data_IF_443823957838
#
_entry.id   IF_443823957838
#
_cell.length_a   1.000
_cell.length_b   1.000
_cell.length_c   1.000
_cell.angle_alpha   90.00
_cell.angle_beta   90.00
_cell.angle_gamma   90.00
#
_symmetry.space_group_name_H-M   'P 1'
#
loop_
_entity.id
_entity.type
_entity.pdbx_description
1 polymer ?
#
# COMPACT_ATOMS: atom_id res chain seq x y z
N UNK A 1 25.60 1.88 37.00
CA UNK A 1 25.91 3.12 35.70
C UNK A 1 25.72 1.75 34.63
N UNK A 2 24.78 2.09 34.05
CA UNK A 2 24.56 1.46 32.74
C UNK A 2 25.61 1.19 31.74
N UNK A 3 25.99 0.03 30.65
CA UNK A 3 26.99 -0.19 29.85
C UNK A 3 26.19 0.16 28.57
N UNK A 4 26.92 1.38 27.88
CA UNK A 4 26.35 2.31 26.94
C UNK A 4 26.29 1.95 25.79
N UNK A 5 26.48 0.04 25.52
CA UNK A 5 26.71 -0.81 24.89
C UNK A 5 25.11 -1.54 25.04
N UNK A 6 25.35 -1.43 26.33
CA UNK A 6 23.94 -2.46 26.59
C UNK A 6 22.33 -1.66 26.16
N UNK A 7 22.79 -0.17 26.88
CA UNK A 7 21.49 0.73 26.27
C UNK A 7 21.43 1.16 24.81
N UNK A 8 22.16 0.91 23.71
CA UNK A 8 22.06 0.80 22.54
C UNK A 8 21.47 -0.13 21.72
N UNK A 9 21.73 -1.47 22.49
CA UNK A 9 20.99 -2.71 21.97
C UNK A 9 19.50 -2.68 22.68
N UNK A 10 19.23 -2.12 23.65
CA UNK A 10 17.91 -1.67 24.25
C UNK A 10 17.32 -0.96 23.60
N UNK A 11 17.19 0.11 22.90
CA UNK A 11 17.08 1.21 22.36
C UNK A 11 16.87 0.61 20.57
N UNK A 12 17.58 0.21 20.26
CA UNK A 12 17.64 -1.07 18.71
C UNK A 12 15.91 -2.21 18.77
N UNK A 13 16.49 -2.99 19.97
CA UNK A 13 14.96 -3.95 20.43
C UNK A 13 13.93 -2.76 20.31
N UNK A 14 14.08 -1.89 21.33
CA UNK A 14 12.76 -1.52 20.83
C UNK A 14 12.17 -0.51 19.27
N UNK A 15 13.14 -0.14 18.47
CA UNK A 15 12.85 0.80 17.72
C UNK A 15 12.45 -0.94 16.35
N UNK A 16 12.61 -1.71 16.75
CA UNK A 16 12.42 -2.88 16.01
C UNK A 16 11.00 -3.58 16.32
N UNK A 17 10.79 -3.57 17.58
CA UNK A 17 9.40 -4.27 18.48
C UNK A 17 8.80 -3.24 17.58
N UNK A 18 8.53 -2.01 17.75
CA UNK A 18 7.77 -0.71 17.72
C UNK A 18 7.25 -0.49 15.90
N UNK A 19 8.70 -0.98 15.79
CA UNK A 19 8.10 -1.48 13.74
C UNK A 19 7.68 -2.57 13.31
N UNK A 20 7.78 -3.51 13.97
CA UNK A 20 7.13 -4.99 13.67
C UNK A 20 5.07 -4.81 14.34
N UNK A 21 5.09 -4.13 15.36
CA UNK A 21 3.72 -3.69 16.07
C UNK A 21 3.05 -2.74 14.88
N UNK A 22 3.85 -1.90 14.22
CA UNK A 22 3.37 -1.10 13.12
C UNK A 22 2.80 -1.72 12.15
N UNK A 23 3.52 -2.76 11.14
CA UNK A 23 3.38 -3.65 10.29
C UNK A 23 2.11 -4.38 10.75
N UNK A 24 2.43 -4.95 12.00
CA UNK A 24 0.97 -5.91 12.18
C UNK A 24 -0.30 -5.25 12.49
N UNK A 25 -0.06 -4.11 12.57
CA UNK A 25 -1.50 -3.23 12.39
C UNK A 25 -1.58 -2.35 11.35
N UNK A 26 -0.60 -2.49 10.00
CA UNK A 26 -1.40 -2.00 8.69
C UNK A 26 -2.36 -2.69 8.22
N UNK A 27 -3.18 -2.52 7.66
CA UNK A 27 -4.57 -2.64 6.78
C UNK A 27 -4.17 -2.99 5.12
N UNK A 28 -2.95 -2.45 5.08
CA UNK A 28 -2.64 -2.28 3.70
C UNK A 28 -2.10 -3.78 3.45
N UNK A 29 -2.58 -4.58 2.13
CA UNK A 29 -1.90 -6.04 2.44
C UNK A 29 -0.51 -5.77 1.24
N UNK A 30 0.72 -5.89 1.24
CA UNK A 30 1.83 -5.90 0.59
C UNK A 30 1.47 -7.22 -1.15
N UNK A 31 1.92 -6.59 -2.21
CA UNK A 31 1.74 -7.48 -3.41
C UNK A 31 2.95 -8.09 -3.61
N UNK A 32 3.01 -8.99 -4.65
CA UNK A 32 3.93 -9.50 -5.12
C UNK A 32 3.49 -10.26 -6.67
N UNK A 33 4.19 -10.47 -7.25
CA UNK A 33 4.32 -11.31 -8.52
C UNK A 33 3.46 -12.92 -7.77
N UNK A 34 3.76 -13.37 -7.21
CA UNK A 34 3.01 -14.17 -6.40
C UNK A 34 1.57 -14.46 -5.91
N UNK A 35 1.38 -13.50 -5.41
CA UNK A 35 0.05 -13.37 -4.32
C UNK A 35 -1.06 -12.29 -4.94
N UNK A 36 -0.40 -11.71 -5.92
CA UNK A 36 -1.12 -10.48 -6.96
C UNK A 36 -2.60 -11.29 -6.91
N UNK A 37 -2.95 -12.14 -8.46
CA UNK A 37 -4.31 -12.62 -8.73
C UNK A 37 -5.21 -13.63 -7.63
N UNK A 38 -4.70 -13.89 -6.65
CA UNK A 38 -5.12 -14.33 -5.42
C UNK A 38 -5.69 -13.71 -4.77
N UNK A 39 -5.06 -12.19 -4.64
CA UNK A 39 -5.38 -11.37 -3.71
C UNK A 39 -6.52 -10.43 -4.00
N UNK A 40 -6.66 -10.05 -5.65
CA UNK A 40 -7.42 -9.46 -6.20
C UNK A 40 -8.88 -10.33 -6.88
N UNK A 41 -8.64 -11.31 -6.42
CA UNK A 41 -9.69 -12.08 -7.64
C UNK A 41 -10.90 -12.18 -6.77
N UNK A 42 -11.55 -11.58 -5.96
CA UNK A 42 -12.50 -11.44 -4.81
C UNK A 42 -12.46 -10.19 -4.74
N UNK A 43 -14.21 -9.40 -4.50
CA UNK A 43 -14.25 -8.19 -4.04
C UNK A 43 -13.59 -6.75 -4.41
N UNK A 44 -13.83 -5.76 -3.63
CA UNK A 44 -12.96 -4.19 -3.93
C UNK A 44 -11.46 -4.64 -3.83
N UNK A 45 -10.98 -4.29 -4.56
CA UNK A 45 -9.24 -4.21 -3.77
C UNK A 45 -8.34 -2.67 -4.46
N UNK A 46 -8.43 -1.96 -4.12
CA UNK A 46 -7.53 -0.59 -4.44
C UNK A 46 -5.96 -0.62 -4.15
N UNK A 47 -5.57 -0.96 -4.93
CA UNK A 47 -4.02 -1.23 -5.24
C UNK A 47 -3.01 0.14 -5.71
N UNK A 48 -1.80 0.41 -4.87
CA UNK A 48 -1.35 1.59 -4.66
C UNK A 48 0.46 0.75 -5.73
N UNK A 49 0.18 1.38 -6.80
CA UNK A 49 1.74 0.57 -7.30
C UNK A 49 2.83 2.22 -7.44
N UNK A 50 3.96 1.49 -6.64
CA UNK A 50 4.53 2.58 -6.00
C UNK A 50 5.94 2.07 -6.09
N UNK A 51 6.96 2.70 -5.86
CA UNK A 51 8.21 2.16 -5.84
C UNK A 51 9.67 3.48 -5.09
N UNK A 52 10.18 2.80 -4.14
CA UNK A 52 11.09 3.00 -2.78
C UNK A 52 11.53 4.73 -3.04
N UNK A 53 11.85 4.72 -4.21
CA UNK A 53 13.00 5.92 -5.61
C UNK A 53 11.60 7.27 -5.16
N UNK A 54 10.29 6.85 -5.13
CA UNK A 54 9.58 8.04 -5.72
C UNK A 54 8.90 8.73 -4.25
N UNK A 55 9.47 9.82 -4.52
CA UNK A 55 8.82 10.72 -3.50
C UNK A 55 7.35 11.27 -2.92
N UNK A 56 6.40 11.28 -4.27
CA UNK A 56 5.52 11.14 -4.15
C UNK A 56 4.78 10.30 -3.76
N UNK A 57 5.16 8.76 -4.24
CA UNK A 57 4.75 7.88 -3.77
C UNK A 57 4.66 7.46 -2.25
N UNK A 58 5.77 7.71 -1.56
CA UNK A 58 6.38 7.76 -0.03
C UNK A 58 5.09 9.05 0.79
N UNK A 59 4.83 9.86 0.20
CA UNK A 59 3.90 11.08 0.80
C UNK A 59 2.68 10.33 0.51
N UNK A 60 2.46 9.55 -0.46
CA UNK A 60 0.66 8.71 -0.23
C UNK A 60 0.57 7.68 0.73
N UNK A 61 1.95 7.07 1.21
CA UNK A 61 1.51 5.89 2.14
C UNK A 61 0.66 5.98 3.83
N UNK A 62 1.16 7.13 4.12
CA UNK A 62 0.17 7.25 5.32
C UNK A 62 -1.07 7.85 4.84
N UNK A 63 -1.33 8.53 4.01
CA UNK A 63 -2.71 8.52 3.40
C UNK A 63 -3.50 7.15 3.36
N UNK A 64 -3.02 6.29 2.65
CA UNK A 64 -3.13 5.35 1.92
C UNK A 64 -3.49 4.26 2.86
N UNK A 65 -2.68 3.92 4.12
CA UNK A 65 -2.84 3.85 5.59
C UNK A 65 -4.44 4.51 6.42
N UNK A 66 -4.25 5.75 6.50
CA UNK A 66 -5.45 5.93 7.01
C UNK A 66 -7.14 5.44 6.31
N UNK A 67 -6.75 5.90 5.36
CA UNK A 67 -8.41 5.47 3.96
C UNK A 67 -8.26 3.79 4.03
N UNK A 68 -7.05 2.90 4.03
CA UNK A 68 -7.77 1.32 4.35
C UNK A 68 -8.63 1.30 6.22
N UNK A 69 -7.99 2.00 6.73
CA UNK A 69 -8.91 1.93 8.29
C UNK A 69 -9.81 2.72 8.21
N UNK A 70 -10.56 3.71 6.99
CA UNK A 70 -12.47 4.30 7.12
C UNK A 70 -12.77 3.25 6.00
N UNK A 71 -12.30 2.98 5.13
CA UNK A 71 -12.66 2.00 3.63
C UNK A 71 -12.75 0.65 3.94
N UNK A 72 -13.18 -0.05 5.08
CA UNK A 72 -12.99 -0.89 5.63
C UNK A 72 -13.68 -2.26 4.78
N UNK A 73 -14.70 -1.48 3.67
CA UNK A 73 -15.26 -2.71 2.54
C UNK A 73 -14.38 -3.21 1.45
N UNK A 74 -13.31 -2.23 1.41
CA UNK A 74 -12.71 -2.19 0.17
C UNK A 74 -10.97 -2.59 0.41
N UNK A 75 -10.10 -3.55 0.19
CA UNK A 75 -9.39 -4.15 1.01
C UNK A 75 -8.28 -3.25 0.00
N UNK A 76 -7.60 -2.61 0.65
CA UNK A 76 -6.37 -1.69 0.33
C UNK A 76 -5.04 -2.76 0.39
N UNK A 77 -4.17 -2.37 -0.99
CA UNK A 77 -2.90 -3.16 -1.40
C UNK A 77 -2.29 -2.20 -1.77
N UNK A 78 -0.83 -2.71 -1.89
CA UNK A 78 0.27 -1.59 -2.41
C UNK A 78 1.18 -2.64 -3.27
N UNK A 79 1.68 -2.29 -4.74
CA UNK A 79 2.70 -3.33 -5.31
C UNK A 79 3.79 -2.52 -5.10
N UNK A 80 5.10 -2.92 -5.23
CA UNK A 80 6.25 -2.10 -5.56
C UNK A 80 6.52 -2.75 -7.17
N UNK A 81 6.66 -1.76 -8.00
CA UNK A 81 6.75 -1.91 -9.11
C UNK A 81 8.06 -2.30 -10.14
N UNK A 82 8.85 -2.07 -8.96
CA UNK A 82 10.78 -2.56 -9.33
C UNK A 82 10.69 -3.77 -8.92
N UNK A 83 10.42 -4.36 -8.25
CA UNK A 83 10.03 -6.00 -7.15
C UNK A 83 8.94 -6.55 -8.35
N UNK A 84 8.25 -6.05 -8.70
CA UNK A 84 7.28 -7.06 -9.78
C UNK A 84 6.74 -6.45 -10.72
N UNK A 85 7.62 -6.01 -11.81
CA UNK A 85 7.98 -5.53 -13.01
C UNK A 85 6.47 -6.23 -14.05
N UNK A 86 6.40 -7.59 -13.84
CA UNK A 86 5.26 -8.19 -14.80
C UNK A 86 3.81 -7.79 -14.51
N UNK A 87 3.85 -7.30 -13.24
CA UNK A 87 2.64 -7.14 -13.20
C UNK A 87 2.16 -5.12 -13.59
N UNK A 88 2.88 -4.30 -13.02
CA UNK A 88 2.52 -3.30 -13.79
C UNK A 88 2.37 -2.87 -15.37
N UNK A 89 3.64 -3.96 -15.96
CA UNK A 89 3.33 -3.69 -17.58
C UNK A 89 1.99 -4.54 -17.85
N UNK A 90 1.75 -5.16 -17.18
CA UNK A 90 0.14 -6.49 -17.49
C UNK A 90 -0.72 -5.25 -17.46
N UNK A 91 -0.60 -4.08 -16.29
CA UNK A 91 -1.41 -3.01 -16.39
C UNK A 91 -1.34 -2.18 -16.47
N UNK A 92 -0.35 -1.66 -17.97
CA UNK A 92 0.01 -0.15 -18.37
C UNK A 92 0.63 0.57 -17.52
N UNK A 93 1.01 0.10 -16.36
CA UNK A 93 1.39 1.30 -15.05
C UNK A 93 2.97 1.92 -15.57
N UNK A 94 2.63 3.05 -16.18
CA UNK A 94 4.00 3.75 -16.79
C UNK A 94 4.60 4.95 -15.81
N UNK A 95 3.46 5.66 -15.07
CA UNK A 95 3.91 6.78 -14.17
C UNK A 95 3.32 6.34 -12.48
N UNK A 96 4.27 6.47 -11.71
CA UNK A 96 3.88 6.20 -10.47
C UNK A 96 3.70 7.52 -9.59
N UNK A 97 3.06 7.57 -8.37
CA UNK A 97 2.11 6.62 -7.98
C UNK A 97 0.74 6.10 -9.07
N UNK A 98 0.12 4.94 -9.03
CA UNK A 98 -0.99 4.87 -9.61
C UNK A 98 -1.75 3.98 -9.11
N UNK A 99 -3.15 4.18 -9.07
CA UNK A 99 -3.99 3.46 -7.87
C UNK A 99 -5.23 2.77 -8.94
N UNK A 100 -4.85 1.64 -8.75
CA UNK A 100 -6.45 0.81 -9.64
C UNK A 100 -7.43 0.51 -8.84
N UNK A 101 -8.67 0.77 -9.04
CA UNK A 101 -9.26 -0.20 -8.46
C UNK A 101 -9.83 -0.97 -9.07
N UNK A 102 -9.85 -2.42 -8.38
CA UNK A 102 -10.22 -3.25 -8.94
C UNK A 102 -11.49 -4.39 -8.78
N UNK A 103 -12.42 -5.03 -8.90
CA UNK A 103 -13.62 -5.74 -8.59
C UNK A 103 -13.61 -6.84 -9.26
N UNK A 104 -13.54 -8.11 -8.33
CA UNK A 104 -13.60 -9.23 -8.59
C UNK A 104 -12.42 -9.57 -9.90
N UNK A 105 -11.20 -8.77 -9.49
CA UNK A 105 -10.02 -9.28 -10.77
C UNK A 105 -10.37 -8.44 -12.09
N UNK A 106 -11.08 -7.14 -11.82
CA UNK A 106 -11.15 -6.61 -12.81
C UNK A 106 -10.75 -5.09 -12.72
N UNK A 107 -9.87 -4.50 -13.13
CA UNK A 107 -9.99 -3.30 -13.10
C UNK A 107 -11.18 -2.57 -14.09
N UNK A 108 -11.30 -1.44 -12.44
CA UNK A 108 -12.52 -0.35 -12.90
C UNK A 108 -12.19 0.66 -13.07
N UNK A 109 -11.45 1.45 -12.66
CA UNK A 109 -10.76 2.65 -12.59
C UNK A 109 -9.32 2.73 -12.18
N UNK A 110 -8.88 4.25 -12.13
CA UNK A 110 -7.47 4.07 -12.30
C UNK A 110 -7.16 5.76 -12.00
N UNK A 111 -6.55 5.95 -10.96
CA UNK A 111 -5.75 7.50 -11.02
C UNK A 111 -4.49 7.54 -10.62
N UNK A 112 -3.48 8.75 -11.27
CA UNK A 112 -2.22 9.16 -11.05
C UNK A 112 -2.09 9.98 -11.07
N UNK A 113 -0.69 9.82 -10.01
CA UNK A 113 0.07 10.72 -8.91
C UNK A 113 -0.21 11.35 -7.62
N UNK A 114 -0.33 12.09 -6.62
CA UNK A 114 0.12 11.98 -5.68
C UNK A 114 -1.51 12.92 -5.30
N UNK A 115 -2.39 11.89 -5.34
CA UNK A 115 -4.09 12.36 -5.25
C UNK A 115 -4.29 12.93 -3.92
N UNK A 116 -3.46 13.05 -3.35
CA UNK A 116 -4.02 12.83 -1.50
C UNK A 116 -5.47 12.30 -1.08
N UNK A 117 -5.16 12.58 0.21
CA UNK A 117 -6.74 12.28 0.47
C UNK A 117 -7.74 12.15 0.15
N UNK A 118 -8.18 13.50 -0.79
CA UNK A 118 -9.88 13.82 -1.50
C UNK A 118 -9.70 12.76 -2.38
N UNK A 119 -8.71 12.49 -3.20
CA UNK A 119 -8.79 11.42 -4.28
C UNK A 119 -8.83 9.93 -4.24
N UNK A 120 -7.94 9.40 -3.03
CA UNK A 120 -8.57 7.92 -2.32
C UNK A 120 -10.07 7.79 -1.86
N UNK A 121 -10.38 9.06 -1.10
CA UNK A 121 -11.91 8.84 -0.70
C UNK A 121 -12.83 9.46 -1.83
N UNK A 122 -12.82 10.35 -3.51
CA UNK A 122 -13.83 10.14 -4.41
C UNK A 122 -13.68 8.53 -4.72
N UNK A 123 -12.48 7.85 -5.02
CA UNK A 123 -12.42 6.93 -5.91
C UNK A 123 -13.16 5.29 -4.49
N UNK A 124 -12.67 5.90 -3.37
CA UNK A 124 -13.64 4.95 -2.50
C UNK A 124 -14.80 5.17 -2.33
N UNK A 125 -15.40 6.51 -2.42
CA UNK A 125 -17.14 6.68 -2.33
C UNK A 125 -17.56 6.43 -3.12
N UNK A 126 -17.05 6.37 -4.98
CA UNK A 126 -17.43 5.44 -6.01
C UNK A 126 -18.05 4.24 -6.24
N UNK A 127 -17.14 3.31 -5.22
CA UNK A 127 -17.25 1.83 -5.32
C UNK A 127 -17.80 1.42 -4.20
N UNK A 128 -18.90 1.77 -3.44
CA UNK A 128 -19.62 0.76 -2.88
C UNK A 128 -20.34 -0.25 -2.39
N UNK A 129 -20.53 -1.44 -2.13
CA UNK A 129 -20.82 -2.20 -2.37
C UNK A 129 -22.51 -2.42 -2.49
#
# INVERSE_FOLDING_TARGET
MEDPEIEKIKQRKLAEMLKQQADAQSQVTELDSANFDMVISEGLVLVDFWAEWCGPCRLMHPVFERMAKKYRHIRFARLNVDKSQDIAARYGVQAIPTFIMFKNAKPQDRMMGAVGEPGIHMIAQKYQM
#
